data_IF_182048532028
#
_entry.id   IF_182048532028
#
_cell.length_a   1.000
_cell.length_b   1.000
_cell.length_c   1.000
_cell.angle_alpha   90.00
_cell.angle_beta   90.00
_cell.angle_gamma   90.00
#
_symmetry.space_group_name_H-M   'P 1'
#
loop_
_entity.id
_entity.type
_entity.pdbx_description
1 polymer ?
#
# COMPACT_ATOMS: atom_id res chain seq x y z
N UNK A 1 -28.09 -18.65 34.64
CA UNK A 1 -27.55 -17.07 33.68
C UNK A 1 -29.22 -16.57 33.12
N UNK A 2 -29.87 -15.49 33.43
CA UNK A 2 -30.81 -15.53 33.04
C UNK A 2 -31.34 -15.75 31.59
N UNK A 3 -32.56 -15.67 31.40
CA UNK A 3 -33.14 -16.39 30.00
C UNK A 3 -32.38 -16.12 28.56
N UNK A 4 -32.70 -14.47 28.52
CA UNK A 4 -31.41 -13.69 27.70
C UNK A 4 -30.07 -14.33 27.49
N UNK A 5 -29.10 -14.25 29.05
CA UNK A 5 -28.05 -14.31 29.06
C UNK A 5 -27.65 -15.85 28.41
N UNK A 6 -28.89 -17.05 28.48
CA UNK A 6 -28.66 -18.51 28.07
C UNK A 6 -28.77 -18.32 26.34
N UNK A 7 -29.75 -17.46 25.97
CA UNK A 7 -29.54 -17.25 24.09
C UNK A 7 -28.54 -16.44 24.01
N UNK A 8 -28.10 -15.73 24.42
CA UNK A 8 -26.63 -15.34 24.04
C UNK A 8 -25.63 -16.14 24.30
N UNK A 9 -25.54 -16.84 24.79
CA UNK A 9 -24.29 -17.83 25.06
C UNK A 9 -24.75 -19.05 23.82
N UNK A 10 -25.62 -19.44 23.42
CA UNK A 10 -26.29 -20.23 22.72
C UNK A 10 -26.03 -19.45 21.07
N UNK A 11 -26.31 -18.39 21.04
CA UNK A 11 -25.66 -17.95 19.87
C UNK A 11 -24.40 -17.33 19.72
N UNK A 12 -23.71 -17.01 20.82
CA UNK A 12 -22.03 -17.24 20.68
C UNK A 12 -21.30 -18.54 20.11
N UNK A 13 -21.81 -19.79 20.71
CA UNK A 13 -21.49 -20.73 20.73
C UNK A 13 -21.81 -21.27 18.99
N UNK A 14 -22.89 -21.02 18.22
CA UNK A 14 -22.86 -21.12 17.42
C UNK A 14 -22.50 -20.62 16.11
N UNK A 15 -22.38 -19.31 16.47
CA UNK A 15 -21.53 -18.50 15.67
C UNK A 15 -19.83 -18.65 15.76
N UNK A 16 -19.29 -19.59 16.41
CA UNK A 16 -18.40 -19.92 17.04
C UNK A 16 -17.66 -21.22 16.39
N UNK A 17 -19.02 -21.61 16.23
CA UNK A 17 -18.57 -23.21 15.55
C UNK A 17 -17.37 -23.60 15.21
N UNK A 18 -16.49 -24.45 15.18
CA UNK A 18 -15.08 -24.83 15.01
C UNK A 18 -13.85 -23.78 14.92
N UNK A 19 -14.46 -22.96 15.72
CA UNK A 19 -13.41 -21.50 15.88
C UNK A 19 -12.33 -21.41 17.39
N UNK A 20 -10.96 -22.28 17.43
CA UNK A 20 -10.51 -22.16 18.42
C UNK A 20 -10.24 -21.10 19.84
N UNK A 21 -10.51 -21.77 20.45
CA UNK A 21 -10.66 -20.46 21.66
C UNK A 21 -12.05 -19.99 21.96
N UNK A 22 -12.79 -20.13 21.63
CA UNK A 22 -13.89 -19.72 21.66
C UNK A 22 -15.36 -20.58 22.07
N UNK A 23 -16.27 -20.67 22.38
CA UNK A 23 -17.45 -21.61 22.94
C UNK A 23 -18.08 -22.85 21.79
N UNK A 24 -17.84 -22.16 20.31
CA UNK A 24 -18.45 -23.22 19.50
C UNK A 24 -16.85 -24.02 19.28
N UNK A 25 -15.83 -24.25 19.72
CA UNK A 25 -14.37 -25.03 19.19
C UNK A 25 -14.80 -26.49 19.14
N UNK A 26 -14.88 -26.62 20.00
CA UNK A 26 -15.49 -28.44 19.95
C UNK A 26 -17.02 -29.04 18.79
N UNK A 27 -17.66 -27.94 18.55
CA UNK A 27 -19.03 -28.00 18.18
C UNK A 27 -18.40 -28.08 16.36
N UNK A 28 -18.90 -29.73 16.16
CA UNK A 28 -18.90 -29.83 14.38
C UNK A 28 -20.00 -29.99 13.80
N UNK A 29 -21.01 -30.22 14.56
CA UNK A 29 -22.19 -30.59 13.87
C UNK A 29 -23.25 -29.62 14.69
N UNK A 30 -24.01 -29.23 13.91
CA UNK A 30 -24.96 -28.47 14.80
C UNK A 30 -26.72 -28.96 14.09
N UNK A 31 -27.69 -29.30 15.22
CA UNK A 31 -28.80 -29.74 14.45
C UNK A 31 -29.89 -29.26 15.17
N UNK A 32 -30.82 -28.66 14.03
CA UNK A 32 -31.96 -27.34 14.40
C UNK A 32 -33.50 -28.72 14.15
N UNK A 33 -34.52 -28.40 14.96
CA UNK A 33 -35.60 -28.65 14.94
C UNK A 33 -36.35 -27.71 14.98
N UNK A 34 -36.33 -26.87 14.00
CA UNK A 34 -37.15 -25.97 13.47
C UNK A 34 -36.24 -24.70 13.05
N UNK A 35 -37.26 -23.74 12.79
CA UNK A 35 -36.35 -22.41 12.16
C UNK A 35 -35.32 -21.93 13.17
N UNK A 36 -34.02 -21.57 13.45
CA UNK A 36 -33.52 -20.91 14.43
C UNK A 36 -33.93 -19.66 14.89
N UNK A 37 -34.77 -19.17 15.94
CA UNK A 37 -35.04 -18.20 16.33
C UNK A 37 -33.78 -17.19 16.30
N UNK A 38 -32.49 -17.60 16.25
CA UNK A 38 -31.30 -16.73 16.50
C UNK A 38 -30.84 -17.35 15.10
N UNK A 39 -29.92 -16.25 14.35
CA UNK A 39 -29.32 -15.80 13.41
C UNK A 39 -27.66 -16.25 13.41
N UNK A 40 -27.30 -17.48 12.81
CA UNK A 40 -25.95 -17.14 13.02
C UNK A 40 -25.00 -17.12 11.85
N UNK A 41 -24.11 -17.04 12.35
CA UNK A 41 -23.10 -16.26 10.91
C UNK A 41 -21.56 -17.61 10.51
N UNK A 42 -21.85 -18.85 11.08
CA UNK A 42 -20.43 -19.57 10.71
C UNK A 42 -20.08 -19.78 9.09
N UNK A 43 -18.93 -19.15 8.56
CA UNK A 43 -18.57 -19.22 7.01
C UNK A 43 -17.95 -21.05 6.94
N UNK A 44 -18.18 -21.56 7.62
CA UNK A 44 -17.37 -22.92 7.28
C UNK A 44 -17.99 -24.35 7.24
N UNK A 45 -19.61 -23.86 6.95
CA UNK A 45 -20.23 -24.47 6.42
C UNK A 45 -20.07 -25.52 5.47
N UNK A 46 -19.69 -27.05 5.57
CA UNK A 46 -19.33 -27.84 4.09
C UNK A 46 -20.57 -28.77 3.64
N UNK A 47 -21.21 -29.11 5.28
CA UNK A 47 -22.29 -30.02 4.29
C UNK A 47 -23.76 -29.35 5.02
N UNK A 48 -25.08 -29.71 4.14
CA UNK A 48 -26.20 -29.09 5.03
C UNK A 48 -27.11 -30.55 5.03
N UNK A 49 -27.97 -31.11 5.74
CA UNK A 49 -28.82 -32.26 5.80
C UNK A 49 -29.96 -31.80 6.11
N UNK A 50 -30.68 -32.09 5.27
CA UNK A 50 -32.26 -32.29 5.28
C UNK A 50 -32.90 -33.52 5.36
N UNK A 51 -33.47 -33.34 7.00
CA UNK A 51 -33.73 -34.53 7.60
C UNK A 51 -35.44 -34.52 7.21
N UNK A 52 -35.87 -33.46 7.21
CA UNK A 52 -37.50 -33.85 6.96
C UNK A 52 -37.68 -32.92 5.08
N UNK A 53 -38.52 -33.25 4.54
CA UNK A 53 -39.31 -32.44 3.23
C UNK A 53 -39.96 -31.86 3.50
N UNK A 54 -38.70 -30.80 2.41
CA UNK A 54 -38.51 -29.81 2.26
C UNK A 54 -39.67 -29.22 0.67
N UNK A 55 -40.86 -28.33 1.82
CA UNK A 55 -42.07 -28.68 0.77
C UNK A 55 -42.10 -26.61 -0.03
N UNK A 56 -40.83 -26.05 0.61
CA UNK A 56 -41.03 -24.70 0.16
C UNK A 56 -39.81 -24.44 -0.32
N UNK A 57 -39.69 -23.81 -1.70
CA UNK A 57 -38.50 -23.44 -2.29
C UNK A 57 -37.64 -22.20 -1.75
N UNK A 58 -38.47 -21.52 -0.98
CA UNK A 58 -38.14 -20.22 -0.17
C UNK A 58 -37.08 -20.44 0.92
N UNK A 59 -37.72 -21.90 1.71
CA UNK A 59 -36.44 -22.33 2.20
C UNK A 59 -35.67 -23.10 1.77
N UNK A 60 -35.85 -23.49 0.87
CA UNK A 60 -34.39 -24.48 0.84
C UNK A 60 -33.57 -23.42 -0.01
N UNK A 61 -34.01 -22.55 -0.32
CA UNK A 61 -32.51 -21.31 -1.18
C UNK A 61 -31.93 -20.71 0.12
N UNK A 62 -33.03 -20.17 1.52
CA UNK A 62 -32.40 -19.77 2.59
C UNK A 62 -31.17 -21.03 2.85
N UNK A 63 -31.64 -21.99 3.33
CA UNK A 63 -30.81 -23.07 4.05
C UNK A 63 -29.58 -23.15 2.79
N UNK A 64 -29.75 -23.66 1.88
CA UNK A 64 -28.41 -23.30 1.08
C UNK A 64 -27.71 -22.20 1.09
N UNK A 65 -28.36 -20.69 0.86
CA UNK A 65 -27.54 -19.68 1.14
C UNK A 65 -26.44 -19.71 2.37
N UNK A 66 -27.02 -20.39 3.36
CA UNK A 66 -25.96 -20.62 4.73
C UNK A 66 -25.04 -20.66 4.20
N UNK A 67 -24.38 -22.45 3.51
CA UNK A 67 -23.47 -22.50 2.94
C UNK A 67 -22.65 -21.92 2.13
N UNK A 68 -23.64 -21.37 0.91
CA UNK A 68 -23.04 -20.61 -0.10
C UNK A 68 -21.67 -19.44 0.65
N UNK A 69 -20.25 -19.61 1.78
CA UNK A 69 -19.90 -18.57 1.96
C UNK A 69 -18.62 -19.23 1.44
N UNK A 70 -17.72 -17.94 0.56
CA UNK A 70 -16.38 -18.26 0.45
C UNK A 70 -15.90 -17.88 2.19
N UNK A 71 -14.55 -19.20 2.06
CA UNK A 71 -14.00 -18.56 3.42
C UNK A 71 -12.56 -18.38 3.00
N UNK A 72 -12.13 -18.11 1.41
CA UNK A 72 -10.42 -17.39 1.49
C UNK A 72 -11.04 -16.99 0.26
N UNK A 73 -10.17 -15.51 -0.05
CA UNK A 73 -10.44 -14.77 -1.13
C UNK A 73 -8.73 -14.90 -2.15
N UNK A 74 -8.03 -15.50 -1.36
CA UNK A 74 -6.69 -16.02 -2.20
C UNK A 74 -6.81 -16.58 -3.43
N UNK A 75 -6.08 -15.93 -4.36
CA UNK A 75 -6.12 -16.10 -5.77
C UNK A 75 -5.01 -17.01 -5.95
N UNK A 76 -5.50 -18.50 -6.60
CA UNK A 76 -4.64 -19.21 -6.95
C UNK A 76 -3.57 -18.99 -8.31
N UNK A 77 -2.43 -18.68 -8.01
CA UNK A 77 -1.18 -18.08 -9.11
C UNK A 77 -1.10 -19.13 -9.82
N UNK A 78 -1.13 -20.15 -10.16
CA UNK A 78 -1.75 -20.92 -11.38
C UNK A 78 -2.47 -20.88 -12.27
N UNK A 79 -3.67 -20.43 -11.73
CA UNK A 79 -4.92 -20.08 -12.65
C UNK A 79 -5.27 -18.79 -12.73
N UNK A 80 -4.49 -17.97 -12.02
CA UNK A 80 -4.96 -16.90 -11.97
C UNK A 80 -6.61 -16.48 -11.24
N UNK A 81 -7.22 -17.45 -10.98
CA UNK A 81 -8.96 -17.06 -10.34
C UNK A 81 -8.88 -17.68 -9.07
N UNK A 82 -10.22 -17.31 -7.85
CA UNK A 82 -10.30 -18.47 -6.74
C UNK A 82 -10.52 -19.61 -6.89
N UNK A 83 -10.30 -20.21 -6.25
CA UNK A 83 -10.55 -21.99 -6.34
C UNK A 83 -11.99 -22.21 -6.00
N UNK A 84 -12.72 -22.66 -6.26
CA UNK A 84 -13.56 -23.40 -6.50
C UNK A 84 -14.05 -23.75 -4.87
N UNK A 85 -15.29 -23.47 -4.01
CA UNK A 85 -15.64 -23.95 -2.62
C UNK A 85 -16.63 -24.80 -2.79
N UNK A 86 -16.89 -26.24 -1.91
CA UNK A 86 -18.14 -26.88 -2.25
C UNK A 86 -19.02 -26.93 -1.12
N UNK A 87 -19.98 -26.53 -1.32
CA UNK A 87 -21.05 -27.13 0.08
C UNK A 87 -22.02 -28.40 -0.46
N UNK A 88 -21.98 -29.48 0.27
CA UNK A 88 -22.39 -30.64 0.33
C UNK A 88 -23.51 -30.86 0.77
N UNK A 89 -24.85 -30.51 0.00
CA UNK A 89 -26.62 -31.18 0.50
C UNK A 89 -27.17 -32.01 0.49
N UNK A 90 -27.92 -32.52 1.20
CA UNK A 90 -28.29 -34.03 1.12
C UNK A 90 -29.99 -33.84 1.42
N UNK A 91 -30.89 -34.40 1.15
CA UNK A 91 -32.37 -34.38 1.29
C UNK A 91 -32.88 -32.77 0.93
N UNK A 92 -31.84 -31.89 0.07
CA UNK A 92 -33.00 -30.58 -0.66
C UNK A 92 -32.96 -30.74 -1.65
N UNK A 93 -34.34 -30.34 -2.34
CA UNK A 93 -34.32 -30.88 -3.77
C UNK A 93 -34.17 -29.67 -4.37
N UNK A 94 -33.11 -30.06 -5.37
CA UNK A 94 -32.30 -29.29 -6.22
C UNK A 94 -32.85 -29.02 -7.61
N UNK A 95 -34.03 -28.33 -7.36
CA UNK A 95 -34.77 -27.96 -9.27
C UNK A 95 -34.32 -26.78 -10.05
N UNK A 96 -33.88 -25.91 -9.23
CA UNK A 96 -33.60 -24.73 -10.09
C UNK A 96 -32.25 -23.90 -9.57
N UNK A 97 -31.37 -24.35 -9.28
CA UNK A 97 -30.00 -23.63 -9.13
C UNK A 97 -29.12 -24.98 -9.84
N UNK A 98 -28.09 -24.00 -10.59
CA UNK A 98 -27.20 -24.39 -11.58
C UNK A 98 -26.17 -25.32 -10.99
N UNK A 99 -26.37 -26.62 -10.41
CA UNK A 99 -25.04 -27.29 -9.73
C UNK A 99 -24.07 -28.37 -11.11
N UNK A 100 -22.80 -28.17 -10.17
CA UNK A 100 -21.72 -28.91 -11.37
C UNK A 100 -22.11 -30.64 -11.24
N UNK A 101 -23.47 -30.94 -11.85
CA UNK A 101 -23.13 -32.31 -12.25
C UNK A 101 -22.46 -33.15 -12.62
N UNK A 102 -21.43 -33.55 -12.40
CA UNK A 102 -20.19 -34.49 -12.38
C UNK A 102 -20.71 -35.56 -11.88
N UNK A 103 -21.72 -36.72 -12.39
CA UNK A 103 -21.22 -38.12 -11.55
C UNK A 103 -19.78 -38.54 -10.82
N UNK A 104 -19.54 -38.44 -9.69
CA UNK A 104 -18.71 -39.40 -9.29
C UNK A 104 -17.65 -38.62 -9.17
N UNK A 105 -17.14 -37.32 -9.44
CA UNK A 105 -15.72 -36.11 -9.16
C UNK A 105 -16.33 -35.48 -7.27
N UNK A 106 -16.22 -36.36 -6.09
CA UNK A 106 -15.95 -35.48 -5.49
C UNK A 106 -14.66 -34.91 -5.33
N UNK A 107 -14.85 -33.50 -4.81
CA UNK A 107 -13.67 -32.42 -4.88
C UNK A 107 -12.75 -32.74 -3.78
N UNK A 108 -11.49 -32.64 -4.52
CA UNK A 108 -10.81 -33.00 -2.75
C UNK A 108 -10.52 -32.04 -2.06
N UNK A 109 -10.53 -32.16 -0.38
CA UNK A 109 -10.58 -31.72 0.54
C UNK A 109 -10.00 -30.64 -0.07
N UNK A 110 -10.69 -28.79 0.61
CA UNK A 110 -9.82 -28.11 0.77
C UNK A 110 -8.69 -28.28 1.70
N UNK A 111 -7.41 -27.80 1.39
CA UNK A 111 -6.37 -27.67 1.81
C UNK A 111 -6.12 -26.88 3.34
N UNK A 112 -5.46 -27.28 4.53
CA UNK A 112 -6.01 -26.85 5.71
C UNK A 112 -5.34 -26.00 5.22
N UNK A 113 -5.98 -24.74 6.10
CA UNK A 113 -5.57 -23.29 6.12
C UNK A 113 -4.97 -22.72 7.70
N UNK A 114 -3.97 -22.21 7.16
CA UNK A 114 -3.03 -21.73 8.70
C UNK A 114 -3.86 -20.27 9.40
N UNK A 115 -4.36 -20.70 10.44
CA UNK A 115 -5.27 -19.19 10.95
C UNK A 115 -3.75 -18.61 11.49
N UNK A 116 -4.10 -16.71 11.00
CA UNK A 116 -3.14 -15.63 11.40
C UNK A 116 -3.60 -14.96 12.02
N UNK A 117 -3.14 -14.78 13.23
CA UNK A 117 -3.77 -14.00 14.72
C UNK A 117 -2.53 -13.66 15.41
N UNK A 118 -2.75 -12.49 16.18
CA UNK A 118 -2.52 -11.96 17.48
C UNK A 118 -2.39 -12.88 18.44
N UNK A 119 -1.22 -13.20 19.44
CA UNK A 119 -1.57 -14.04 20.33
C UNK A 119 -1.65 -13.74 21.45
N UNK A 120 -1.93 -13.43 22.48
CA UNK A 120 -2.50 -13.00 23.46
C UNK A 120 -0.94 -13.42 25.01
N UNK A 121 -0.75 -14.46 24.77
CA UNK A 121 0.80 -14.87 25.06
C UNK A 121 2.13 -13.98 24.89
N UNK A 122 1.82 -13.43 23.48
CA UNK A 122 2.83 -12.68 22.72
C UNK A 122 2.83 -11.47 22.52
N UNK A 123 1.87 -11.10 24.14
CA UNK A 123 1.74 -9.36 23.55
C UNK A 123 2.43 -9.07 24.16
N UNK A 124 4.00 -9.11 24.81
CA UNK A 124 5.24 -8.65 25.19
C UNK A 124 5.64 -8.11 23.60
N UNK A 125 5.52 -8.66 22.74
CA UNK A 125 5.97 -8.65 21.41
C UNK A 125 5.12 -7.39 20.47
N UNK A 126 3.68 -6.98 20.74
CA UNK A 126 3.22 -5.76 20.75
C UNK A 126 3.71 -4.79 19.50
N UNK A 127 3.26 -4.35 18.39
CA UNK A 127 4.22 -3.22 18.10
C UNK A 127 2.82 -2.41 17.73
N UNK A 128 3.20 -1.53 17.96
CA UNK A 128 2.36 0.02 17.49
C UNK A 128 3.00 0.70 17.06
N UNK A 129 1.95 1.51 16.49
CA UNK A 129 2.68 2.95 15.62
C UNK A 129 1.60 3.73 15.13
N UNK A 130 1.82 4.77 14.78
CA UNK A 130 1.07 6.31 14.16
C UNK A 130 0.78 6.07 13.17
N UNK A 131 -1.00 6.04 12.90
CA UNK A 131 -1.34 5.95 11.48
C UNK A 131 -2.01 7.38 11.56
N UNK A 132 -1.23 7.62 10.05
CA UNK A 132 -0.62 9.08 9.47
C UNK A 132 -1.78 8.93 8.32
N UNK A 133 -2.35 9.88 8.01
CA UNK A 133 -3.33 9.81 6.75
C UNK A 133 -2.67 10.98 6.30
N UNK A 134 -2.01 12.18 6.43
CA UNK A 134 -1.33 12.80 5.66
C UNK A 134 -0.03 14.01 6.32
N UNK A 135 0.60 14.26 5.99
CA UNK A 135 2.17 15.16 6.49
C UNK A 135 1.73 16.34 5.63
N UNK A 136 1.39 17.12 6.52
CA UNK A 136 1.41 18.98 6.40
C UNK A 136 2.78 19.48 6.65
N UNK A 137 2.84 20.24 5.40
CA UNK A 137 4.42 20.83 5.57
C UNK A 137 3.72 22.31 5.83
N UNK A 138 4.72 22.92 6.88
CA UNK A 138 5.03 24.62 7.22
C UNK A 138 5.88 25.17 6.80
N UNK A 139 5.56 25.59 5.85
CA UNK A 139 6.64 26.17 4.77
C UNK A 139 7.48 27.85 5.34
N UNK A 140 8.70 28.15 5.02
CA UNK A 140 8.96 29.35 5.53
C UNK A 140 7.85 30.55 4.66
N UNK A 141 8.37 31.58 5.19
CA UNK A 141 7.25 32.63 4.95
C UNK A 141 8.15 33.35 3.26
N UNK A 142 9.63 33.30 3.08
CA UNK A 142 10.91 33.32 1.83
C UNK A 142 11.49 32.28 1.83
N UNK A 143 10.38 31.48 0.18
CA UNK A 143 10.76 30.50 -0.28
C UNK A 143 11.79 31.05 -0.96
N UNK A 144 13.13 29.88 -0.85
CA UNK A 144 14.34 30.06 -1.31
C UNK A 144 14.72 28.37 -2.35
N UNK A 145 15.63 27.99 -3.07
CA UNK A 145 16.25 26.77 -3.56
C UNK A 145 17.58 27.49 -4.16
N UNK A 146 18.08 26.47 -3.33
CA UNK A 146 20.04 26.20 -3.66
C UNK A 146 19.99 25.24 -4.60
N UNK A 147 20.26 26.20 -5.82
CA UNK A 147 20.27 25.55 -7.32
C UNK A 147 21.35 24.71 -7.70
N UNK A 148 22.50 24.56 -6.74
CA UNK A 148 23.35 23.38 -6.46
C UNK A 148 22.82 22.47 -6.19
N UNK A 149 22.08 22.07 -5.25
CA UNK A 149 20.75 20.88 -4.81
C UNK A 149 20.41 20.73 -5.13
N UNK A 150 19.43 21.35 -6.26
CA UNK A 150 18.13 20.48 -7.03
C UNK A 150 19.09 20.00 -8.25
N UNK A 151 18.79 18.41 -8.12
CA UNK A 151 19.03 17.39 -9.58
C UNK A 151 18.23 17.88 -10.66
N UNK A 152 19.02 17.59 -11.64
CA UNK A 152 18.93 18.12 -13.39
C UNK A 152 17.13 17.20 -13.37
N UNK A 153 16.80 17.89 -14.17
CA UNK A 153 15.03 17.01 -15.09
C UNK A 153 15.92 16.43 -15.99
N UNK A 154 15.93 15.34 -16.42
CA UNK A 154 15.88 14.33 -17.64
C UNK A 154 14.17 14.41 -18.49
N UNK A 155 13.92 15.38 -19.47
CA UNK A 155 13.26 14.85 -20.63
C UNK A 155 13.66 14.25 -21.68
N UNK A 156 12.95 12.96 -22.07
CA UNK A 156 12.89 12.71 -23.20
C UNK A 156 12.10 12.58 -23.72
N UNK A 157 12.58 13.13 -24.67
CA UNK A 157 11.72 13.35 -26.77
C UNK A 157 11.00 12.40 -27.01
N UNK A 158 11.79 11.23 -27.29
CA UNK A 158 10.82 10.23 -28.04
C UNK A 158 10.09 9.45 -27.01
N UNK A 159 9.75 9.93 -25.95
CA UNK A 159 8.58 8.97 -24.87
C UNK A 159 7.85 10.02 -24.84
N UNK A 160 7.09 10.94 -25.90
CA UNK A 160 6.42 11.82 -25.73
C UNK A 160 5.40 11.55 -26.33
N UNK A 161 3.86 11.41 -25.86
CA UNK A 161 3.00 10.47 -26.55
C UNK A 161 2.71 11.89 -28.04
N UNK A 162 2.72 12.89 -27.99
CA UNK A 162 1.94 13.66 -29.08
C UNK A 162 3.45 14.46 -30.25
N UNK A 163 4.37 13.97 -29.74
CA UNK A 163 5.52 14.05 -30.65
C UNK A 163 5.78 12.32 -31.17
N UNK A 164 5.12 11.51 -30.59
CA UNK A 164 5.31 10.23 -31.23
C UNK A 164 3.90 10.03 -33.01
N UNK A 165 3.00 11.01 -31.95
CA UNK A 165 1.89 10.55 -33.38
C UNK A 165 1.82 11.34 -35.11
N UNK A 166 2.85 12.52 -34.07
CA UNK A 166 3.32 13.65 -35.76
C UNK A 166 4.77 13.24 -36.19
N UNK A 167 5.06 12.38 -35.78
CA UNK A 167 6.45 11.54 -35.99
C UNK A 167 6.19 10.50 -37.42
N UNK A 168 6.81 10.34 -38.35
CA UNK A 168 7.05 9.34 -39.10
C UNK A 168 7.30 7.99 -38.50
N UNK A 169 6.83 6.78 -39.01
CA UNK A 169 7.10 6.05 -38.26
C UNK A 169 8.48 5.63 -39.27
N UNK A 170 10.03 5.05 -38.95
CA UNK A 170 11.03 4.55 -39.83
C UNK A 170 11.39 3.37 -38.85
N UNK A 171 11.52 2.01 -39.42
CA UNK A 171 11.85 0.79 -38.71
C UNK A 171 11.52 0.50 -37.28
N UNK A 172 10.51 1.01 -37.30
CA UNK A 172 9.08 0.82 -36.17
C UNK A 172 9.30 1.22 -34.99
N UNK A 173 10.43 2.67 -34.95
CA UNK A 173 10.44 3.39 -34.12
C UNK A 173 9.92 4.58 -34.64
N UNK A 174 9.30 5.79 -33.92
CA UNK A 174 8.54 6.93 -34.64
C UNK A 174 10.07 7.46 -34.58
N UNK A 175 10.46 8.45 -35.83
CA UNK A 175 11.60 9.13 -36.09
C UNK A 175 11.16 10.89 -35.68
N UNK A 176 11.14 10.84 -34.26
CA UNK A 176 11.16 12.07 -33.87
C UNK A 176 11.47 13.36 -34.48
N UNK A 177 12.75 13.14 -35.66
CA UNK A 177 13.73 14.27 -36.23
C UNK A 177 13.16 15.01 -37.32
N UNK A 178 11.74 14.05 -37.90
CA UNK A 178 10.46 14.92 -38.89
C UNK A 178 9.25 15.20 -38.50
N UNK A 179 9.09 16.06 -37.56
CA UNK A 179 7.65 16.39 -37.01
C UNK A 179 7.72 17.28 -37.84
N UNK A 180 6.62 17.79 -38.64
CA UNK A 180 6.33 18.76 -39.22
C UNK A 180 6.46 20.00 -38.50
N UNK A 181 7.36 20.66 -39.32
CA UNK A 181 7.74 21.97 -38.71
C UNK A 181 6.82 22.85 -38.52
N UNK A 182 5.51 23.33 -38.99
CA UNK A 182 4.45 23.50 -39.05
C UNK A 182 3.70 23.89 -37.75
N UNK A 183 3.45 22.22 -37.41
CA UNK A 183 2.96 21.94 -36.30
C UNK A 183 3.08 22.56 -35.43
N UNK A 184 5.16 22.26 -34.79
CA UNK A 184 5.40 22.75 -33.81
C UNK A 184 5.80 24.24 -33.73
N UNK A 185 5.45 24.66 -35.00
CA UNK A 185 5.41 26.47 -34.85
C UNK A 185 4.35 26.71 -34.19
N UNK A 186 3.30 26.39 -34.91
CA UNK A 186 2.13 26.79 -34.00
C UNK A 186 1.71 26.19 -32.52
N UNK A 187 2.16 25.45 -32.01
CA UNK A 187 2.02 24.84 -30.67
C UNK A 187 3.23 25.88 -29.69
N UNK A 188 4.51 26.01 -30.37
CA UNK A 188 5.45 26.49 -29.67
C UNK A 188 4.70 28.09 -29.76
N UNK A 189 4.44 28.74 -30.75
CA UNK A 189 4.03 30.07 -30.53
C UNK A 189 2.76 30.55 -29.72
N UNK A 190 1.65 29.07 -29.53
CA UNK A 190 1.18 29.36 -28.46
C UNK A 190 1.25 29.71 -27.06
N UNK A 191 2.99 28.89 -26.60
CA UNK A 191 3.13 28.34 -25.45
C UNK A 191 4.28 28.80 -25.57
N UNK A 192 4.30 30.54 -25.55
CA UNK A 192 5.22 31.35 -24.93
C UNK A 192 6.20 30.96 -23.62
N UNK A 193 7.43 31.45 -23.55
CA UNK A 193 8.13 30.98 -22.44
C UNK A 193 7.60 31.54 -21.22
N UNK A 194 6.73 32.90 -21.04
CA UNK A 194 6.53 33.76 -19.74
C UNK A 194 4.97 32.93 -19.34
N UNK A 195 4.31 32.26 -20.32
CA UNK A 195 3.07 31.22 -20.19
C UNK A 195 3.14 30.12 -19.80
N UNK A 196 4.62 29.36 -20.14
CA UNK A 196 4.96 28.00 -19.57
C UNK A 196 5.71 28.42 -17.59
N UNK A 197 6.29 29.29 -17.48
CA UNK A 197 6.51 30.17 -16.30
C UNK A 197 5.31 30.50 -15.71
N UNK A 198 4.14 31.36 -16.22
CA UNK A 198 3.56 31.22 -15.55
C UNK A 198 2.07 30.19 -14.95
N UNK A 199 1.93 29.42 -16.08
CA UNK A 199 0.95 28.00 -16.20
C UNK A 199 1.58 27.24 -15.27
N UNK A 200 2.86 26.75 -15.29
CA UNK A 200 3.96 25.95 -14.13
C UNK A 200 3.53 26.19 -12.88
N UNK A 201 3.78 28.19 -12.51
CA UNK A 201 3.76 28.84 -11.23
C UNK A 201 2.51 28.07 -11.24
N UNK A 202 1.52 28.55 -11.46
CA UNK A 202 -0.19 28.24 -10.90
C UNK A 202 -0.34 27.05 -10.35
N UNK A 203 0.25 25.51 -11.47
CA UNK A 203 0.31 24.45 -11.14
C UNK A 203 0.68 24.34 -9.46
N UNK A 204 1.86 24.49 -9.40
CA UNK A 204 2.87 24.62 -8.16
C UNK A 204 1.89 25.23 -6.90
N UNK A 205 1.55 26.56 -7.49
CA UNK A 205 0.02 27.08 -6.29
C UNK A 205 -0.40 26.31 -6.16
N UNK A 206 -1.03 25.77 -7.06
CA UNK A 206 -2.66 24.74 -6.56
C UNK A 206 -1.83 23.46 -6.08
N UNK A 207 -0.71 23.20 -5.59
CA UNK A 207 -0.49 22.41 -4.88
C UNK A 207 -0.08 22.51 -3.76
N UNK A 208 0.09 23.91 -3.41
CA UNK A 208 0.90 24.43 -1.92
C UNK A 208 0.10 25.28 -1.34
N UNK A 209 -0.87 25.58 -1.46
CA UNK A 209 -1.89 26.76 -1.26
C UNK A 209 -2.86 26.35 -0.40
N UNK A 210 -2.75 25.17 0.00
CA UNK A 210 -3.34 24.59 1.38
C UNK A 210 -2.58 24.44 2.63
N UNK A 211 -1.49 24.49 2.56
CA UNK A 211 -0.52 24.44 3.41
C UNK A 211 -0.13 25.97 3.93
N UNK A 212 -0.02 26.85 2.79
CA UNK A 212 0.12 27.96 2.71
C UNK A 212 -0.44 28.80 3.66
N UNK A 213 0.52 29.44 5.01
CA UNK A 213 -0.43 30.23 6.05
C UNK A 213 -0.38 31.97 5.29
N UNK A 214 0.55 32.49 4.33
CA UNK A 214 1.32 33.87 3.98
C UNK A 214 -0.42 34.21 2.94
N UNK A 215 -0.26 35.15 2.70
CA UNK A 215 -0.52 35.73 1.04
C UNK A 215 -0.55 35.46 0.06
N UNK A 216 -2.07 34.72 -0.68
CA UNK A 216 -1.76 34.29 -1.64
C UNK A 216 -0.83 35.29 -3.23
N UNK A 217 -0.95 36.05 -3.08
CA UNK A 217 -0.27 37.20 -3.91
C UNK A 217 1.32 37.02 -3.64
N UNK A 218 1.76 36.67 -2.50
CA UNK A 218 2.95 37.02 -2.09
C UNK A 218 3.53 35.44 -2.34
N UNK A 219 2.74 34.21 -1.97
CA UNK A 219 3.34 33.24 -2.59
C UNK A 219 3.12 33.33 -4.50
N UNK A 220 1.97 33.45 -4.93
CA UNK A 220 2.31 33.66 -6.31
C UNK A 220 3.39 34.22 -6.63
N UNK A 221 3.83 35.33 -6.59
CA UNK A 221 5.21 36.52 -7.27
C UNK A 221 6.36 35.25 -6.43
N UNK A 222 6.42 34.76 -5.56
CA UNK A 222 7.44 33.70 -5.38
C UNK A 222 7.95 32.67 -5.72
N UNK A 223 6.59 31.93 -6.07
CA UNK A 223 6.57 30.76 -7.41
C UNK A 223 6.99 30.99 -8.66
N UNK A 224 6.69 32.44 -9.07
CA UNK A 224 6.58 33.16 -10.53
C UNK A 224 8.03 33.01 -10.66
N UNK A 225 9.17 34.26 -9.77
CA UNK A 225 10.56 34.14 -10.05
C UNK A 225 11.32 32.90 -9.70
N UNK A 226 10.72 31.92 -8.99
CA UNK A 226 11.33 30.73 -8.61
C UNK A 226 11.18 29.30 -9.60
N UNK A 227 9.98 29.53 -10.55
CA UNK A 227 9.92 28.36 -11.88
C UNK A 227 10.40 29.16 -13.04
N UNK A 228 10.67 30.52 -12.93
CA UNK A 228 11.46 31.28 -13.96
C UNK A 228 12.66 30.55 -13.88
N UNK A 229 13.60 30.92 -12.91
CA UNK A 229 14.92 30.92 -12.36
C UNK A 229 15.23 29.51 -12.69
N UNK A 230 14.17 28.37 -12.38
CA UNK A 230 14.93 26.76 -12.57
C UNK A 230 14.53 26.36 -14.46
N UNK A 231 13.42 27.23 -15.09
CA UNK A 231 13.62 27.16 -16.35
C UNK A 231 14.67 27.95 -17.11
N UNK A 232 15.44 29.06 -16.61
CA UNK A 232 16.62 29.69 -17.05
C UNK A 232 17.66 28.72 -17.04
N UNK A 233 17.65 27.82 -15.68
CA UNK A 233 19.12 27.38 -15.00
C UNK A 233 19.56 26.35 -15.49
N UNK A 234 19.27 26.06 -17.12
CA UNK A 234 19.77 24.94 -17.32
C UNK A 234 19.39 23.24 -16.76
N UNK A 235 18.74 23.57 -15.74
CA UNK A 235 18.32 22.24 -14.65
C UNK A 235 17.77 21.58 -15.53
N UNK A 236 16.87 21.79 -16.70
CA UNK A 236 16.33 20.71 -17.53
C UNK A 236 16.86 20.28 -18.56
N UNK A 237 17.44 19.15 -18.89
CA UNK A 237 18.29 18.23 -19.74
C UNK A 237 16.83 17.68 -20.85
N UNK A 238 16.98 18.06 -21.86
CA UNK A 238 16.42 17.30 -23.08
C UNK A 238 17.04 16.10 -23.92
N UNK A 239 16.68 15.18 -23.82
CA UNK A 239 17.50 14.01 -24.91
C UNK A 239 16.22 13.43 -25.78
N UNK A 240 16.70 13.49 -26.84
CA UNK A 240 18.11 13.71 -27.51
C UNK A 240 18.85 15.14 -27.32
N UNK A 241 20.19 15.10 -27.37
CA UNK A 241 20.41 16.82 -27.10
C UNK A 241 19.97 17.95 -28.01
N UNK A 242 20.01 17.37 -29.41
CA UNK A 242 19.78 18.07 -30.92
C UNK A 242 18.32 18.83 -30.35
N UNK A 243 17.58 18.54 -29.43
CA UNK A 243 16.28 19.39 -29.50
C UNK A 243 16.39 20.57 -28.28
N UNK A 244 17.79 20.63 -27.55
CA UNK A 244 18.08 21.40 -26.43
C UNK A 244 18.72 22.80 -26.88
N UNK A 245 18.89 22.68 -28.46
CA UNK A 245 19.80 23.73 -29.16
C UNK A 245 18.74 24.83 -29.69
N UNK A 246 17.87 24.52 -29.80
CA UNK A 246 16.83 25.08 -30.66
C UNK A 246 15.76 25.27 -29.36
N UNK A 247 15.56 27.08 -29.28
CA UNK A 247 14.67 27.49 -28.14
C UNK A 247 12.95 27.09 -28.24
N UNK A 248 12.48 26.76 -29.76
CA UNK A 248 11.26 26.27 -29.85
C UNK A 248 11.03 25.23 -29.80
N UNK A 249 11.99 23.87 -29.82
CA UNK A 249 12.09 22.58 -30.11
C UNK A 249 12.28 22.56 -27.84
N UNK A 250 13.24 23.01 -27.49
CA UNK A 250 12.77 22.97 -25.87
C UNK A 250 12.09 23.40 -25.56
N UNK A 251 11.03 24.67 -25.79
CA UNK A 251 9.94 24.85 -25.19
C UNK A 251 8.93 23.80 -25.62
N UNK A 252 8.26 23.30 -26.45
CA UNK A 252 8.05 22.38 -27.03
C UNK A 252 7.83 21.01 -26.04
N UNK A 253 8.98 20.71 -26.11
CA UNK A 253 9.15 19.55 -25.16
C UNK A 253 8.96 19.44 -23.40
N UNK A 254 9.45 20.72 -23.04
CA UNK A 254 8.76 21.20 -21.37
C UNK A 254 7.40 21.09 -21.62
N UNK A 255 6.86 21.78 -22.87
CA UNK A 255 5.04 21.85 -22.56
C UNK A 255 5.01 20.77 -22.61
N UNK A 256 4.97 20.02 -23.84
CA UNK A 256 4.12 18.25 -23.50
C UNK A 256 5.12 17.66 -22.44
N UNK A 257 5.94 18.24 -21.36
CA UNK A 257 5.96 17.24 -20.12
C UNK A 257 5.69 17.88 -19.13
N UNK A 258 4.82 19.16 -18.89
CA UNK A 258 4.09 19.87 -18.29
C UNK A 258 4.21 19.12 -16.78
N UNK A 259 3.59 18.37 -16.89
CA UNK A 259 3.17 17.99 -15.74
C UNK A 259 4.72 17.48 -14.97
N UNK A 260 5.33 16.76 -15.65
CA UNK A 260 6.99 16.42 -15.01
C UNK A 260 7.53 17.66 -14.73
N UNK A 261 7.51 18.77 -15.19
CA UNK A 261 8.08 20.11 -15.14
C UNK A 261 8.06 20.54 -13.91
N UNK A 262 6.28 20.68 -13.62
CA UNK A 262 5.30 20.76 -12.22
C UNK A 262 5.84 20.56 -11.28
N UNK A 263 5.83 19.12 -11.31
CA UNK A 263 6.30 18.17 -10.23
C UNK A 263 7.69 18.09 -9.56
N UNK A 264 8.61 18.25 -10.82
CA UNK A 264 10.05 18.15 -9.95
C UNK A 264 10.28 19.44 -9.16
N UNK A 265 9.88 20.60 -10.18
CA UNK A 265 10.09 21.96 -9.40
C UNK A 265 9.10 22.24 -8.04
N UNK A 266 7.98 21.00 -8.16
CA UNK A 266 7.33 21.73 -6.65
C UNK A 266 7.79 21.13 -5.40
N UNK A 267 8.31 19.75 -5.61
CA UNK A 267 8.94 18.54 -5.19
C UNK A 267 10.32 19.59 -4.68
N UNK A 268 11.32 20.19 -5.49
CA UNK A 268 12.51 20.56 -4.70
C UNK A 268 11.98 22.33 -4.41
N UNK A 269 11.10 22.66 -4.29
CA UNK A 269 10.59 23.88 -3.70
C UNK A 269 9.91 23.64 -2.05
N UNK A 270 9.09 22.34 -1.95
CA UNK A 270 8.53 21.84 -0.96
C UNK A 270 10.09 21.48 -0.26
N UNK A 271 10.94 20.22 -0.43
CA UNK A 271 11.85 19.88 0.44
C UNK A 271 12.65 20.69 1.02
N UNK A 272 13.10 22.05 -0.09
CA UNK A 272 14.13 22.77 0.68
C UNK A 272 13.53 23.81 1.72
N UNK A 273 11.91 23.81 1.43
CA UNK A 273 11.20 25.55 2.09
C UNK A 273 10.88 24.57 3.31
N UNK A 274 10.01 23.43 3.54
CA UNK A 274 9.71 22.89 4.64
C UNK A 274 10.46 23.06 6.33
N UNK A 275 9.65 24.17 6.74
CA UNK A 275 10.23 24.81 8.28
C UNK A 275 10.14 23.45 9.41
N UNK A 276 8.80 22.62 9.51
CA UNK A 276 8.35 21.55 10.01
C UNK A 276 7.68 21.10 8.89
N UNK A 277 7.61 19.52 9.49
CA UNK A 277 6.67 18.56 9.50
C UNK A 277 5.14 18.16 10.48
N UNK A 278 4.14 18.46 10.18
CA UNK A 278 3.21 18.31 11.08
C UNK A 278 2.30 16.86 10.46
N UNK A 279 2.65 15.77 11.28
CA UNK A 279 1.60 14.39 10.66
C UNK A 279 0.17 14.85 11.28
N UNK A 280 -0.79 14.11 10.68
CA UNK A 280 -2.19 14.37 10.76
C UNK A 280 -2.82 13.05 10.81
N UNK A 281 -2.59 12.32 11.77
CA UNK A 281 -3.63 11.54 12.24
C UNK A 281 -4.79 10.84 11.95
N UNK A 282 -5.10 9.79 11.74
CA UNK A 282 -6.38 8.70 11.79
C UNK A 282 -7.27 9.65 13.03
N UNK A 283 -8.81 10.40 12.70
CA UNK A 283 -9.39 10.43 13.59
C UNK A 283 -9.94 9.14 14.29
N UNK A 284 -10.30 8.42 13.99
CA UNK A 284 -10.80 7.13 15.35
C UNK A 284 -9.67 6.36 15.36
N UNK A 285 -9.06 5.75 14.76
CA UNK A 285 -7.37 5.34 15.58
C UNK A 285 -6.37 5.95 15.08
N UNK A 286 -6.05 6.91 15.63
CA UNK A 286 -4.89 7.71 15.90
C UNK A 286 -3.61 6.82 16.35
N UNK A 287 -3.42 5.68 16.36
CA UNK A 287 -2.92 4.80 16.53
C UNK A 287 -2.96 3.16 16.34
N UNK A 288 -2.63 2.85 15.73
CA UNK A 288 -2.63 1.18 15.14
C UNK A 288 -1.55 0.44 15.99
N UNK A 289 -2.11 -1.28 16.02
CA UNK A 289 -1.19 -1.95 16.62
C UNK A 289 -1.43 -3.44 15.98
N UNK A 290 -0.09 -4.03 16.39
CA UNK A 290 -0.58 -5.21 16.23
C UNK A 290 -1.38 -6.26 16.66
N UNK A 291 -1.90 -5.92 17.31
CA UNK A 291 -3.34 -6.30 18.36
C UNK A 291 -4.94 -6.30 17.52
N UNK A 292 -4.38 -4.96 16.48
CA UNK A 292 -5.82 -4.69 16.02
C UNK A 292 -6.17 -5.70 14.75
N UNK A 293 -4.75 -6.33 14.58
CA UNK A 293 -5.39 -7.55 13.21
C UNK A 293 -6.45 -8.08 13.65
N UNK A 294 -7.27 -8.26 13.19
CA UNK A 294 -8.66 -9.81 12.89
C UNK A 294 -8.08 -11.04 12.16
N UNK A 295 -8.22 -12.06 13.01
CA UNK A 295 -7.45 -13.45 12.57
C UNK A 295 -7.91 -13.69 11.09
N UNK A 296 -7.36 -13.84 10.28
CA UNK A 296 -7.32 -14.10 8.54
C UNK A 296 -6.59 -15.65 8.30
N UNK A 297 -6.81 -16.60 7.01
CA UNK A 297 -6.51 -17.92 7.11
C UNK A 297 -5.54 -17.71 5.75
N UNK A 298 -4.86 -18.77 5.79
CA UNK A 298 -3.85 -18.85 4.59
C UNK A 298 -3.45 -20.07 4.06
N UNK A 299 -3.23 -20.47 2.80
CA UNK A 299 -3.26 -21.63 2.35
C UNK A 299 -1.63 -22.05 2.29
N UNK A 300 -1.27 -20.30 1.99
CA UNK A 300 0.27 -20.53 1.64
C UNK A 300 1.66 -20.69 2.93
N UNK A 301 3.01 -21.10 2.74
CA UNK A 301 3.61 -21.42 3.54
C UNK A 301 3.91 -20.54 4.47
N UNK A 302 3.95 -20.82 5.68
CA UNK A 302 3.99 -19.92 6.78
C UNK A 302 5.22 -20.90 8.08
N UNK A 303 5.68 -19.99 8.58
CA UNK A 303 6.58 -20.18 9.55
C UNK A 303 6.25 -20.03 11.19
N UNK A 304 6.24 -20.54 11.84
CA UNK A 304 6.16 -20.17 13.60
C UNK A 304 7.18 -18.86 14.26
N UNK A 305 6.93 -17.65 14.74
CA UNK A 305 7.56 -16.89 15.09
C UNK A 305 7.57 -16.65 16.53
N UNK A 306 8.78 -16.47 17.38
CA UNK A 306 9.17 -16.40 18.84
C UNK A 306 8.74 -15.13 18.92
N UNK A 307 9.55 -14.29 18.52
CA UNK A 307 9.25 -12.39 18.94
C UNK A 307 8.63 -11.22 17.99
N UNK A 308 7.57 -12.03 17.48
CA UNK A 308 6.64 -11.59 16.44
C UNK A 308 4.98 -11.90 17.53
N UNK A 309 4.34 -10.71 17.72
CA UNK A 309 2.67 -10.82 18.25
C UNK A 309 2.03 -11.63 17.42
N UNK A 310 2.21 -12.21 16.18
CA UNK A 310 1.41 -13.01 15.56
C UNK A 310 1.93 -14.49 15.54
N UNK A 311 1.15 -15.26 15.62
CA UNK A 311 1.42 -16.33 15.76
C UNK A 311 2.66 -17.16 14.60
N UNK A 312 2.33 -16.61 13.10
CA UNK A 312 2.75 -17.26 12.15
C UNK A 312 3.21 -16.10 11.62
N UNK A 313 4.28 -16.18 10.47
CA UNK A 313 5.20 -15.51 9.40
C UNK A 313 4.58 -16.04 8.01
N UNK A 314 3.76 -14.92 7.14
CA UNK A 314 3.57 -15.88 5.71
C UNK A 314 4.77 -15.64 4.96
N UNK A 315 5.29 -16.07 3.77
CA UNK A 315 6.44 -16.05 3.33
C UNK A 315 5.83 -15.56 2.01
N UNK A 316 5.94 -14.83 1.28
CA UNK A 316 5.49 -14.51 -0.46
C UNK A 316 7.13 -14.74 -1.35
N UNK A 317 7.99 -14.90 -0.54
CA UNK A 317 9.48 -15.03 -1.67
C UNK A 317 10.46 -15.99 -0.43
N UNK A 318 11.36 -16.71 -0.97
CA UNK A 318 12.27 -17.23 -0.67
C UNK A 318 13.52 -16.02 0.23
N UNK A 319 13.24 -14.85 -0.18
CA UNK A 319 13.79 -13.56 0.19
C UNK A 319 13.48 -13.37 1.68
N UNK A 320 11.96 -13.04 1.71
CA UNK A 320 10.95 -12.61 3.06
C UNK A 320 11.51 -13.81 3.95
N UNK A 321 11.43 -15.42 3.66
CA UNK A 321 11.96 -15.96 4.37
C UNK A 321 12.71 -16.04 5.34
N UNK A 322 14.07 -15.43 4.36
CA UNK A 322 15.29 -15.40 5.36
C UNK A 322 15.53 -14.13 6.14
N UNK A 323 14.57 -13.29 5.86
CA UNK A 323 15.10 -12.14 6.45
C UNK A 323 14.25 -12.38 8.00
N UNK A 324 12.81 -12.47 7.86
CA UNK A 324 12.39 -13.32 9.22
C UNK A 324 12.37 -13.99 9.72
N UNK A 325 13.67 -15.56 9.46
CA UNK A 325 14.15 -16.07 9.39
C UNK A 325 15.44 -15.23 10.76
N UNK A 326 16.21 -14.30 9.98
CA UNK A 326 17.23 -13.64 10.92
C UNK A 326 16.50 -12.23 12.04
N UNK A 327 15.99 -12.23 12.14
CA UNK A 327 14.84 -11.09 12.33
C UNK A 327 14.34 -11.67 13.96
N UNK A 328 13.93 -12.98 13.92
CA UNK A 328 13.56 -13.40 14.95
C UNK A 328 14.56 -14.35 15.83
N UNK A 329 15.92 -14.42 15.16
CA UNK A 329 16.97 -15.30 16.23
C UNK A 329 17.87 -14.01 16.63
N UNK A 330 17.77 -12.89 16.16
CA UNK A 330 18.73 -11.48 15.67
C UNK A 330 19.07 -11.34 17.23
N UNK A 331 20.36 -11.26 18.09
CA UNK A 331 19.82 -10.36 19.29
C UNK A 331 19.86 -8.80 19.59
N UNK A 332 19.87 -8.42 18.31
CA UNK A 332 19.80 -6.53 18.76
C UNK A 332 18.29 -6.48 18.62
N UNK A 333 17.30 -7.51 18.02
CA UNK A 333 15.88 -7.87 17.74
C UNK A 333 15.18 -7.42 19.19
N UNK A 334 14.33 -7.00 19.37
CA UNK A 334 13.33 -7.19 20.76
C UNK A 334 12.03 -7.70 19.90
N UNK A 335 10.80 -7.05 18.80
CA UNK A 335 10.29 -7.38 18.59
C UNK A 335 10.49 -7.14 16.94
N UNK A 336 9.40 -7.97 16.13
CA UNK A 336 9.10 -7.73 14.83
C UNK A 336 8.15 -8.29 14.28
N UNK A 337 7.45 -7.76 13.25
CA UNK A 337 6.53 -8.12 12.52
C UNK A 337 6.79 -8.19 10.81
N UNK A 338 5.84 -9.04 10.31
CA UNK A 338 5.91 -8.48 8.35
C UNK A 338 4.52 -7.69 8.04
N UNK A 339 4.65 -6.79 7.75
CA UNK A 339 3.55 -5.67 7.78
C UNK A 339 2.42 -6.29 6.52
N UNK A 340 1.82 -8.07 7.09
CA UNK A 340 0.76 -8.26 6.37
C UNK A 340 -0.78 -8.29 7.07
N UNK A 341 -1.61 -7.40 6.61
CA UNK A 341 -2.94 -7.60 7.16
C UNK A 341 -3.16 -6.47 8.24
N UNK A 342 -2.19 -5.80 8.50
CA UNK A 342 -2.16 -4.84 9.34
C UNK A 342 -2.40 -3.12 9.34
N UNK A 343 -2.20 -3.15 8.00
CA UNK A 343 -2.74 -2.00 7.59
C UNK A 343 -1.89 -0.63 7.51
N UNK A 344 -0.22 -0.93 8.03
CA UNK A 344 0.53 0.03 7.87
C UNK A 344 1.02 0.45 6.49
N UNK A 345 0.44 1.52 6.09
CA UNK A 345 0.43 2.30 4.71
C UNK A 345 1.00 4.16 4.96
N UNK A 346 2.07 3.85 4.46
CA UNK A 346 2.26 5.42 3.70
C UNK A 346 2.09 5.87 2.15
N UNK A 347 0.91 7.02 2.50
CA UNK A 347 0.95 7.64 1.09
C UNK A 347 2.26 8.28 0.74
N UNK A 348 2.26 8.16 -0.71
CA UNK A 348 3.36 8.95 -1.50
C UNK A 348 2.57 9.20 -2.73
N UNK A 349 3.23 10.27 -3.55
CA UNK A 349 2.94 10.61 -4.91
C UNK A 349 3.73 10.18 -6.04
N UNK A 350 3.41 9.65 -6.89
CA UNK A 350 4.43 8.93 -7.76
C UNK A 350 3.66 9.24 -9.45
N UNK A 351 4.11 10.43 -10.30
CA UNK A 351 3.78 10.43 -11.73
C UNK A 351 2.51 11.26 -11.61
N UNK A 352 1.97 12.28 -10.40
CA UNK A 352 1.01 12.94 -9.90
C UNK A 352 -0.19 12.16 -9.85
N UNK A 353 -0.07 10.63 -9.31
CA UNK A 353 -0.63 10.06 -8.50
C UNK A 353 -0.54 9.33 -7.25
N UNK A 354 -1.74 9.90 -6.36
CA UNK A 354 -1.58 9.68 -4.82
C UNK A 354 -1.41 7.94 -4.98
N UNK A 355 -0.68 7.04 -4.08
CA UNK A 355 -0.48 5.51 -4.41
C UNK A 355 -0.23 5.41 -2.48
N UNK A 356 -0.63 4.35 -1.99
CA UNK A 356 -0.56 3.51 -0.83
C UNK A 356 0.96 2.30 -1.42
N UNK A 357 1.88 3.05 -0.41
CA UNK A 357 3.20 1.78 -0.04
C UNK A 357 2.92 1.24 1.40
N UNK A 358 3.05 0.16 1.15
CA UNK A 358 3.29 -0.97 2.18
C UNK A 358 4.62 -1.06 2.35
N UNK A 359 5.30 -0.88 3.68
CA UNK A 359 6.90 -1.47 4.06
C UNK A 359 6.44 -3.12 4.04
N UNK A 360 7.81 -3.56 3.89
CA UNK A 360 7.91 -5.17 4.51
C UNK A 360 7.49 -5.78 5.52
N UNK A 361 8.77 -4.89 6.49
CA UNK A 361 8.87 -5.33 8.16
C UNK A 361 9.05 -3.98 9.05
N UNK A 362 8.50 -4.33 9.98
CA UNK A 362 8.56 -3.19 11.25
C UNK A 362 9.32 -4.06 12.40
N UNK A 363 10.23 -3.38 13.07
CA UNK A 363 10.67 -4.20 14.04
C UNK A 363 10.78 -3.03 15.07
N UNK A 364 11.20 -3.15 16.32
CA UNK A 364 11.42 -2.91 17.62
C UNK A 364 12.78 -2.93 18.18
N UNK A 365 13.59 -2.94 17.86
CA UNK A 365 15.26 -2.75 18.41
C UNK A 365 15.42 -2.90 19.86
N UNK A 366 15.81 -3.56 20.45
CA UNK A 366 16.67 -3.84 22.13
C UNK A 366 16.96 -2.74 22.88
N UNK A 367 17.80 -1.04 21.68
CA UNK A 367 17.60 -0.01 21.96
C UNK A 367 16.17 1.05 22.11
N UNK A 368 15.24 0.28 21.87
CA UNK A 368 14.11 0.73 22.14
C UNK A 368 13.95 1.89 20.57
N UNK A 369 14.56 1.56 19.57
CA UNK A 369 14.23 2.56 18.27
C UNK A 369 13.53 1.70 17.62
N UNK A 370 12.78 1.79 16.75
CA UNK A 370 11.82 1.05 15.73
C UNK A 370 12.09 1.72 14.14
N UNK A 371 12.46 0.61 13.42
CA UNK A 371 13.19 0.19 12.25
C UNK A 371 12.38 -0.33 11.09
N UNK A 372 12.15 0.55 10.33
CA UNK A 372 11.07 0.11 8.92
C UNK A 372 12.24 -0.60 7.88
N UNK A 373 11.35 -1.58 7.78
CA UNK A 373 12.11 -2.32 6.50
C UNK A 373 11.80 -2.74 5.47
N UNK A 374 12.66 -2.35 4.45
CA UNK A 374 12.47 -2.99 2.98
C UNK A 374 12.85 -3.72 2.31
N UNK A 375 12.35 -4.89 1.61
CA UNK A 375 13.20 -5.56 0.73
C UNK A 375 13.02 -5.93 -0.86
N UNK A 376 14.35 -5.08 -1.57
CA UNK A 376 14.02 -5.14 -3.13
C UNK A 376 15.18 -5.67 -3.48
N UNK A 377 15.40 -6.23 -4.22
CA UNK A 377 16.17 -6.51 -5.59
C UNK A 377 16.88 -5.21 -6.27
N UNK A 378 15.58 -4.83 -7.30
CA UNK A 378 15.94 -3.90 -8.43
C UNK A 378 15.38 -2.28 -7.47
N UNK A 379 16.21 -1.68 -7.94
CA UNK A 379 15.70 -0.23 -7.35
C UNK A 379 15.95 0.70 -8.22
N UNK A 380 13.82 0.78 -8.70
CA UNK A 380 13.56 1.96 -9.95
C UNK A 380 13.46 2.80 -9.21
N UNK A 381 12.88 3.84 -10.13
CA UNK A 381 12.16 5.31 -9.80
C UNK A 381 11.29 5.65 -8.67
N UNK A 382 10.76 4.62 -9.09
CA UNK A 382 9.56 4.50 -8.24
C UNK A 382 10.02 3.83 -6.71
N UNK A 383 10.87 3.18 -6.36
CA UNK A 383 11.53 3.30 -5.42
C UNK A 383 12.09 3.56 -4.77
N UNK A 384 12.83 4.57 -5.18
CA UNK A 384 13.63 5.91 -4.84
C UNK A 384 12.26 6.99 -4.09
N UNK A 385 11.56 6.91 -4.94
CA UNK A 385 10.21 7.76 -4.67
C UNK A 385 9.39 7.40 -3.16
N UNK A 386 9.37 5.82 -3.23
CA UNK A 386 8.83 5.37 -2.08
C UNK A 386 9.41 5.70 -0.86
N UNK A 387 11.03 5.67 -0.81
CA UNK A 387 12.08 5.70 0.16
C UNK A 387 12.09 7.35 0.57
N UNK A 388 11.96 8.27 0.00
CA UNK A 388 11.30 9.47 -0.25
C UNK A 388 10.14 9.83 0.70
N UNK A 389 9.40 9.36 0.71
CA UNK A 389 8.16 9.66 1.44
C UNK A 389 8.16 8.75 2.52
N UNK A 390 8.78 7.63 2.86
CA UNK A 390 9.00 6.71 3.63
C UNK A 390 10.41 7.95 4.84
N UNK A 391 10.91 8.45 4.48
CA UNK A 391 12.11 9.44 5.03
C UNK A 391 11.30 10.37 5.58
N UNK A 392 10.82 11.32 4.69
CA UNK A 392 9.37 12.44 5.31
C UNK A 392 8.50 11.78 6.95
N UNK A 393 7.95 10.27 6.07
CA UNK A 393 7.23 9.19 7.27
C UNK A 393 8.03 9.64 8.46
N UNK A 394 9.57 9.20 8.50
CA UNK A 394 10.19 8.83 9.79
C UNK A 394 10.60 10.43 10.62
N UNK A 395 10.99 11.07 9.86
CA UNK A 395 11.37 12.34 10.35
C UNK A 395 10.18 13.82 10.53
N UNK A 396 8.62 13.31 10.37
CA UNK A 396 7.63 14.02 10.60
C UNK A 396 7.06 13.00 12.03
N UNK A 397 7.32 11.79 12.34
CA UNK A 397 7.27 10.95 13.46
C UNK A 397 8.03 11.42 14.13
N UNK A 398 8.91 11.59 14.04
CA UNK A 398 10.58 11.61 15.34
C UNK A 398 10.56 13.18 15.95
N UNK A 399 9.68 14.74 14.82
CA UNK A 399 9.81 15.16 15.25
C UNK A 399 8.53 15.89 16.16
N UNK A 400 7.39 15.08 15.64
CA UNK A 400 6.52 14.94 16.81
C UNK A 400 6.50 14.70 18.04
N UNK A 401 7.48 13.26 18.63
CA UNK A 401 7.99 12.66 19.28
C UNK A 401 6.77 11.80 19.79
N UNK A 402 6.98 10.97 21.13
CA UNK A 402 5.61 9.97 21.79
C UNK A 402 5.56 9.09 21.09
N UNK A 403 6.18 8.55 20.26
CA UNK A 403 6.11 7.39 19.72
C UNK A 403 7.66 6.47 19.34
N UNK A 404 8.51 7.06 20.00
CA UNK A 404 9.96 6.42 20.21
C UNK A 404 10.45 7.33 18.95
N UNK A 405 11.90 6.32 18.73
CA UNK A 405 12.77 6.54 17.42
C UNK A 405 12.67 5.98 16.68
N UNK A 406 12.02 6.45 15.30
CA UNK A 406 11.63 5.74 14.05
C UNK A 406 13.21 6.31 13.03
N UNK A 407 13.47 5.10 12.48
CA UNK A 407 14.29 4.66 11.30
C UNK A 407 13.63 4.06 10.29
N UNK A 408 14.39 4.14 8.80
CA UNK A 408 14.33 2.96 7.99
C UNK A 408 15.55 2.28 7.29
N UNK A 409 15.64 0.83 6.59
CA UNK A 409 16.38 0.44 5.97
C UNK A 409 15.91 -0.59 4.74
N UNK A 410 16.88 -0.71 3.80
CA UNK A 410 16.65 -1.33 2.46
C UNK A 410 17.77 -2.26 2.77
N UNK A 411 17.12 -3.39 2.70
CA UNK A 411 17.78 -5.12 2.25
C UNK A 411 17.83 -4.82 0.88
N UNK A 412 19.36 -5.17 0.13
CA UNK A 412 18.98 -5.49 -0.92
C UNK A 412 19.94 -6.81 -1.74
N UNK A 413 20.31 -7.20 -0.51
CA UNK A 413 20.59 -9.22 -0.26
C UNK A 413 20.34 -9.52 0.45
N UNK A 414 19.80 -10.72 0.59
CA UNK A 414 19.59 -11.54 2.02
C UNK A 414 20.52 -11.45 3.41
N UNK A 415 22.04 -11.58 2.52
CA UNK A 415 23.12 -11.45 3.41
C UNK A 415 22.94 -10.33 4.27
N UNK A 416 22.68 -9.14 3.50
CA UNK A 416 23.22 -7.50 4.57
C UNK A 416 22.17 -7.17 5.67
N UNK A 417 21.20 -8.28 6.09
CA UNK A 417 20.44 -7.47 7.22
C UNK A 417 20.94 -7.81 8.65
N UNK A 418 21.99 -8.28 8.48
CA UNK A 418 22.45 -8.50 9.81
C UNK A 418 23.69 -6.81 10.09
N UNK A 419 23.95 -6.70 8.96
CA UNK A 419 24.85 -5.27 9.64
C UNK A 419 23.86 -3.91 9.14
N UNK A 420 22.62 -4.33 8.29
CA UNK A 420 21.44 -2.98 8.47
C UNK A 420 21.54 -3.04 9.89
N UNK A 421 21.03 -4.47 10.62
CA UNK A 421 20.42 -4.69 12.23
C UNK A 421 21.59 -4.14 12.92
N UNK A 422 22.67 -4.44 12.98
CA UNK A 422 23.97 -3.93 13.77
C UNK A 422 24.48 -2.49 13.30
N UNK A 423 24.21 -1.77 12.21
CA UNK A 423 24.58 -0.30 12.46
C UNK A 423 23.76 0.58 12.84
N UNK A 424 21.97 0.07 12.67
CA UNK A 424 20.92 0.50 13.80
C UNK A 424 21.19 0.27 15.35
N UNK A 425 21.73 -0.72 15.56
CA UNK A 425 21.50 -1.21 17.21
C UNK A 425 22.91 -0.21 17.34
N UNK A 426 23.78 0.23 16.44
CA UNK A 426 25.45 0.70 17.17
C UNK A 426 24.95 2.36 17.24
N UNK A 427 23.75 2.82 16.98
CA UNK A 427 24.02 4.02 16.59
C UNK A 427 22.96 4.74 17.65
N UNK A 428 23.97 5.10 18.77
CA UNK A 428 23.19 5.43 20.17
C UNK A 428 23.10 6.45 19.95
N UNK A 429 22.20 6.63 21.23
CA UNK A 429 21.39 8.06 21.57
C UNK A 429 22.21 9.28 21.49
N UNK A 430 21.94 10.45 20.02
CA UNK A 430 23.28 11.13 20.20
C UNK A 430 22.12 12.13 21.10
#
# INVERSE_FOLDING_TARGET
LTQKAQAELLRLQVDTVGCGGKPGEQIQNVISVGMLSEGWDAKTVTHVMGLRAFTSQLLCEQVVGRGLRRTSYEVNPATGLFDPEYVNIFGVPFTFLPHESEEGVIPPPPKPKTAIEPVPEKARFELSWPNIIRIDHVYRPRLTLLWDKVKPLELNASQTAQVAELAPILEGKPDVTKVSEIDLERLAQEFRTQRIIFETARDVYDQMQKDWKGSREFLLAQLVRLVEQFIQSGKITIIPGLFNQDDLKRRLIITLNMTKVVQHIWEAIRFENTEKLEPVFDRDHPIRSTGDMGTWYTGKPCEYTQRCHINFCVHDSAWEATEAFELDRNPAVEAWVKNDHLGFEILYIYRGVVRKYRPDFIIRMKSGDHLILETKGQDTEQNKTKRRFLDEWVNAVNARGGFGRWRWGVSKDPGDIKDILAKHAQAKVA
#
